data_IF_099857489739
#
_entry.id   IF_099857489739
#
_cell.length_a   1.000
_cell.length_b   1.000
_cell.length_c   1.000
_cell.angle_alpha   90.00
_cell.angle_beta   90.00
_cell.angle_gamma   90.00
#
_symmetry.space_group_name_H-M   'P 1'
#
loop_
_entity.id
_entity.type
_entity.pdbx_description
1 polymer ?
#
# COMPACT_ATOMS: atom_id res chain seq x y z
N UNK A 1 3.90 -12.10 -33.39
CA UNK A 1 4.94 -10.56 -33.22
C UNK A 1 4.97 -10.99 -31.76
N UNK A 2 6.23 -11.06 -30.99
CA UNK A 2 6.15 -11.25 -29.61
C UNK A 2 6.49 -10.12 -29.04
N UNK A 3 5.84 -9.57 -27.51
CA UNK A 3 5.77 -8.37 -27.43
C UNK A 3 7.42 -8.15 -26.50
N UNK A 4 7.74 -7.11 -26.52
CA UNK A 4 9.10 -6.31 -26.19
C UNK A 4 8.92 -6.76 -24.39
N UNK A 5 10.35 -6.87 -24.45
CA UNK A 5 10.25 -7.17 -22.68
C UNK A 5 9.87 -6.14 -21.83
N UNK A 6 9.75 -4.88 -22.13
CA UNK A 6 8.92 -3.20 -22.13
C UNK A 6 7.63 -2.95 -22.51
N UNK A 7 6.35 -4.23 -22.97
CA UNK A 7 5.91 -4.31 -23.04
C UNK A 7 4.54 -4.21 -21.81
N UNK A 8 4.40 -2.96 -21.89
CA UNK A 8 3.08 -2.38 -20.56
C UNK A 8 2.14 -3.28 -20.70
N UNK A 9 1.63 -3.68 -19.76
CA UNK A 9 0.86 -4.72 -19.84
C UNK A 9 -1.03 -3.79 -20.37
N UNK A 10 -1.93 -4.22 -20.41
CA UNK A 10 -3.32 -4.08 -20.24
C UNK A 10 -3.49 -3.45 -19.50
N UNK A 11 -3.69 -1.90 -19.21
CA UNK A 11 -4.41 -1.37 -18.07
C UNK A 11 -5.35 -0.90 -18.59
N UNK A 12 -6.57 -0.42 -17.49
CA UNK A 12 -7.60 0.21 -18.03
C UNK A 12 -8.01 1.27 -16.50
N UNK A 13 -9.10 2.27 -16.92
CA UNK A 13 -9.45 2.93 -15.54
C UNK A 13 -10.72 3.29 -15.91
N UNK A 14 -11.35 3.13 -14.82
CA UNK A 14 -12.76 3.41 -14.71
C UNK A 14 -13.04 4.95 -14.30
N UNK A 15 -13.88 5.67 -14.85
CA UNK A 15 -14.23 7.02 -14.49
C UNK A 15 -15.66 6.87 -13.90
N UNK A 16 -16.64 6.16 -14.09
CA UNK A 16 -17.97 5.77 -13.42
C UNK A 16 -18.28 4.86 -12.69
N UNK A 17 -17.29 4.62 -11.46
CA UNK A 17 -17.42 3.94 -10.53
C UNK A 17 -18.04 4.32 -8.99
N UNK A 18 -18.25 3.81 -8.24
CA UNK A 18 -18.36 4.19 -6.86
C UNK A 18 -17.06 4.08 -6.76
N UNK A 19 -16.46 5.02 -6.04
CA UNK A 19 -14.95 4.89 -5.64
C UNK A 19 -14.32 4.46 -6.94
N UNK A 20 -12.43 4.44 -6.63
CA UNK A 20 -11.96 4.40 -7.99
C UNK A 20 -11.60 3.24 -8.45
N UNK A 21 -11.52 2.69 -9.11
CA UNK A 21 -10.87 1.63 -10.07
C UNK A 21 -9.96 1.52 -11.32
N UNK A 22 -8.86 0.47 -10.82
CA UNK A 22 -7.96 0.40 -11.85
C UNK A 22 -7.91 -1.59 -12.09
N UNK A 23 -7.33 -1.88 -13.64
CA UNK A 23 -7.33 -3.05 -13.69
C UNK A 23 -5.80 -2.94 -14.39
N UNK A 24 -4.96 -3.68 -14.48
CA UNK A 24 -4.15 -4.61 -15.56
C UNK A 24 -3.94 -5.96 -15.69
N UNK A 25 -3.13 -5.99 -16.89
CA UNK A 25 -3.13 -7.71 -16.93
C UNK A 25 -1.62 -7.70 -17.59
N UNK A 26 -0.88 -8.81 -17.20
CA UNK A 26 0.62 -9.03 -18.06
C UNK A 26 0.94 -10.45 -17.60
N UNK A 27 1.92 -10.81 -18.54
CA UNK A 27 2.78 -11.94 -18.58
C UNK A 27 3.99 -11.45 -17.88
N UNK A 28 4.48 -12.73 -16.97
CA UNK A 28 5.39 -12.84 -15.94
C UNK A 28 5.90 -14.30 -16.11
N UNK A 29 7.32 -14.29 -16.11
CA UNK A 29 8.03 -15.71 -16.14
C UNK A 29 7.91 -16.25 -14.23
N UNK A 30 6.99 -16.28 -13.74
CA UNK A 30 6.82 -16.76 -12.15
C UNK A 30 5.56 -18.06 -12.15
N UNK A 31 5.56 -19.04 -11.63
CA UNK A 31 4.93 -19.64 -11.00
C UNK A 31 4.06 -19.20 -10.14
N UNK A 32 2.26 -19.71 -10.37
CA UNK A 32 1.12 -18.63 -9.90
C UNK A 32 0.78 -18.82 -8.47
N UNK A 33 1.35 -19.90 -7.71
CA UNK A 33 1.75 -19.72 -6.36
C UNK A 33 2.21 -18.51 -6.08
N UNK A 34 4.02 -19.06 -6.78
CA UNK A 34 4.93 -18.02 -6.28
C UNK A 34 4.57 -16.29 -6.18
N UNK A 35 3.76 -15.61 -7.13
CA UNK A 35 2.99 -14.61 -7.21
C UNK A 35 2.01 -14.88 -6.59
N UNK A 36 1.16 -14.95 -5.88
CA UNK A 36 0.26 -15.08 -4.58
C UNK A 36 0.88 -14.66 -4.03
N UNK A 37 2.40 -15.40 -3.35
CA UNK A 37 2.73 -14.79 -1.79
C UNK A 37 3.11 -13.39 -1.91
N UNK A 38 3.84 -13.27 -3.59
CA UNK A 38 4.59 -11.93 -3.67
C UNK A 38 3.54 -11.16 -3.56
N UNK A 39 2.00 -10.81 -3.94
CA UNK A 39 1.06 -9.95 -3.95
C UNK A 39 0.26 -10.67 -2.15
N UNK A 40 0.51 -10.71 -1.95
CA UNK A 40 -0.48 -11.02 -0.33
C UNK A 40 1.01 -10.45 -0.11
N UNK A 41 1.86 -10.07 0.18
CA UNK A 41 2.97 -9.51 0.65
C UNK A 41 3.11 -7.79 0.38
N UNK A 42 1.66 -7.35 0.34
CA UNK A 42 1.79 -5.86 0.45
C UNK A 42 2.69 -4.74 0.72
N UNK A 43 3.23 -4.77 1.85
CA UNK A 43 4.63 -4.20 2.63
C UNK A 43 5.68 -4.20 1.98
N UNK A 44 6.09 -5.14 1.04
CA UNK A 44 7.33 -5.69 0.16
C UNK A 44 6.75 -4.48 -1.12
N UNK A 45 5.94 -4.51 -1.51
CA UNK A 45 5.85 -4.01 -2.98
C UNK A 45 4.97 -2.52 -3.51
N UNK A 46 3.78 -2.46 -1.95
CA UNK A 46 2.93 -1.50 -2.23
C UNK A 46 3.58 -0.43 -1.62
N UNK A 47 4.15 0.69 -1.88
CA UNK A 47 5.08 2.44 -1.36
C UNK A 47 3.67 2.56 -0.29
N UNK A 48 2.93 2.93 -0.10
CA UNK A 48 1.63 3.53 0.76
C UNK A 48 1.46 2.60 2.23
N UNK A 49 1.62 1.15 1.91
CA UNK A 49 1.55 0.18 2.40
C UNK A 49 1.81 0.24 3.76
N UNK A 50 1.54 1.14 5.35
CA UNK A 50 2.34 0.95 6.52
C UNK A 50 2.38 -0.84 6.81
N UNK A 51 1.64 -1.33 7.12
CA UNK A 51 1.18 -2.46 7.78
C UNK A 51 0.16 -3.61 7.03
N UNK A 52 0.25 -4.64 7.23
CA UNK A 52 -0.60 -5.35 7.02
C UNK A 52 -0.73 -6.93 7.73
N UNK A 53 -1.64 -7.00 8.35
CA UNK A 53 -1.78 -7.92 9.79
C UNK A 53 -3.38 -9.24 9.21
N UNK A 54 -2.39 -10.20 9.68
CA UNK A 54 -3.44 -11.51 8.99
C UNK A 54 -4.11 -12.03 10.68
N UNK A 55 -5.30 -11.32 11.01
CA UNK A 55 -5.92 -12.05 12.30
C UNK A 55 -6.35 -13.27 12.47
N UNK A 56 -7.00 -13.68 11.98
CA UNK A 56 -7.70 -14.95 11.21
C UNK A 56 -7.32 -15.99 10.34
N UNK A 57 -7.54 -17.14 9.87
CA UNK A 57 -7.22 -17.67 8.93
C UNK A 57 -7.86 -18.62 8.98
N UNK A 58 -9.70 -19.26 7.78
CA UNK A 58 -10.52 -19.72 7.72
C UNK A 58 -10.50 -20.88 6.87
N UNK A 59 -10.55 -22.41 7.00
CA UNK A 59 -10.64 -22.87 5.69
C UNK A 59 -11.84 -22.87 5.13
N UNK A 60 -11.75 -22.75 4.02
CA UNK A 60 -12.78 -22.76 2.94
C UNK A 60 -12.87 -24.08 2.06
N UNK A 61 -14.04 -24.54 1.36
CA UNK A 61 -14.46 -25.74 0.52
C UNK A 61 -13.52 -25.40 -0.24
N UNK A 62 -13.23 -26.35 -0.73
CA UNK A 62 -12.55 -27.14 -2.22
C UNK A 62 -10.90 -26.55 -2.17
N UNK A 63 -10.44 -25.92 -1.18
CA UNK A 63 -8.69 -26.40 -0.30
C UNK A 63 -8.48 -24.30 -1.12
N UNK A 64 -10.01 -23.84 -0.84
CA UNK A 64 -9.93 -22.71 -0.54
C UNK A 64 -9.16 -22.12 1.41
N UNK A 65 -8.80 -20.66 1.14
CA UNK A 65 -8.95 -19.98 2.63
C UNK A 65 -9.20 -18.47 2.38
N UNK A 66 -10.19 -18.40 3.70
CA UNK A 66 -10.46 -17.01 3.98
C UNK A 66 -9.57 -16.41 4.83
N UNK A 67 -8.70 -15.43 4.45
CA UNK A 67 -8.48 -14.17 5.84
C UNK A 67 -9.20 -13.44 6.31
N UNK A 68 -9.22 -12.97 7.26
CA UNK A 68 -9.24 -11.51 7.91
C UNK A 68 -8.46 -11.00 8.04
N UNK A 69 -8.10 -9.81 7.19
CA UNK A 69 -7.06 -8.88 6.94
C UNK A 69 -7.14 -7.06 7.66
N UNK A 70 -6.26 -6.97 8.50
CA UNK A 70 -5.94 -5.32 8.72
C UNK A 70 -4.73 -4.91 8.38
N UNK A 71 -5.50 -3.80 7.34
CA UNK A 71 -3.97 -3.25 6.26
C UNK A 71 -3.84 -1.41 6.42
N UNK A 72 -3.53 -0.94 6.81
CA UNK A 72 -2.91 0.51 7.14
C UNK A 72 -2.12 1.03 5.71
N UNK A 73 -2.63 2.46 5.72
CA UNK A 73 -1.71 2.93 4.33
C UNK A 73 -1.33 4.32 4.88
N UNK A 74 -0.63 4.64 4.47
CA UNK A 74 0.15 6.39 4.76
C UNK A 74 -1.00 7.16 3.87
N UNK A 75 -0.78 8.20 4.58
CA UNK A 75 -1.20 9.33 4.27
C UNK A 75 -0.98 9.80 2.86
N UNK A 76 -1.08 10.12 1.70
CA UNK A 76 -0.20 10.59 0.71
C UNK A 76 -0.57 12.47 0.88
N UNK A 77 -0.83 12.78 2.02
CA UNK A 77 -0.29 14.77 1.96
C UNK A 77 -0.36 14.21 3.60
N UNK A 78 -0.01 15.87 4.07
CA UNK A 78 0.20 15.86 6.09
C UNK A 78 -1.29 16.74 6.09
N UNK A 79 -2.19 16.75 5.50
CA UNK A 79 -3.72 17.58 5.24
C UNK A 79 -4.48 16.58 5.66
N UNK A 80 -4.16 15.37 5.33
CA UNK A 80 -5.62 14.32 5.45
C UNK A 80 -4.86 13.57 6.99
N UNK A 81 -5.64 12.50 7.33
CA UNK A 81 -6.03 10.94 8.03
C UNK A 81 -5.37 10.10 7.03
N UNK A 82 -4.35 8.80 7.56
CA UNK A 82 -4.27 8.09 6.88
C UNK A 82 -5.06 7.10 6.77
N UNK A 83 -4.87 5.94 6.06
CA UNK A 83 -6.46 4.74 5.47
C UNK A 83 -5.98 3.75 6.34
N UNK A 84 -7.30 3.10 6.61
CA UNK A 84 -7.17 1.50 7.43
C UNK A 84 -8.43 0.92 6.50
N UNK A 85 -7.87 -0.26 6.27
CA UNK A 85 -8.68 -1.55 5.93
C UNK A 85 -8.72 -2.94 6.65
N UNK A 86 -10.22 -2.87 7.05
CA UNK A 86 -10.37 -4.38 7.66
C UNK A 86 -11.40 -5.38 6.42
N UNK A 87 -10.63 -6.38 5.83
CA UNK A 87 -11.13 -7.03 4.45
C UNK A 87 -10.82 -8.42 4.71
N UNK A 88 -12.03 -9.03 4.46
CA UNK A 88 -11.71 -10.26 3.81
C UNK A 88 -11.33 -10.80 2.34
N UNK A 89 -9.91 -11.73 2.47
CA UNK A 89 -9.09 -12.25 1.48
C UNK A 89 -9.62 -13.73 1.02
N UNK A 90 -10.24 -13.68 -0.02
CA UNK A 90 -10.69 -15.40 -0.04
C UNK A 90 -9.35 -15.90 -0.98
N UNK A 91 -8.40 -16.78 -1.31
CA UNK A 91 -7.41 -17.38 -1.84
C UNK A 91 -7.79 -18.69 -2.07
N UNK A 92 -7.98 -19.20 -3.47
CA UNK A 92 -8.12 -20.65 -3.99
C UNK A 92 -7.32 -21.02 -5.11
N UNK A 93 -7.23 -22.34 -5.09
CA UNK A 93 -6.63 -23.18 -6.64
C UNK A 93 -7.77 -23.48 -7.08
N UNK A 94 -7.85 -23.60 -8.24
CA UNK A 94 -8.61 -24.00 -8.90
C UNK A 94 -8.30 -25.56 -9.61
N UNK A 95 -8.88 -26.76 -10.31
CA UNK A 95 -8.27 -28.02 -10.98
C UNK A 95 -7.26 -27.44 -12.02
N UNK A 96 -7.53 -27.13 -12.84
CA UNK A 96 -6.68 -26.52 -13.95
C UNK A 96 -4.76 -25.73 -13.80
N UNK A 97 -5.03 -25.30 -12.25
CA UNK A 97 -3.90 -24.70 -11.28
C UNK A 97 -4.09 -22.93 -11.79
N UNK A 98 -5.20 -23.11 -11.54
CA UNK A 98 -5.37 -21.26 -11.78
C UNK A 98 -5.62 -20.85 -10.59
N UNK A 99 -5.35 -19.67 -10.13
CA UNK A 99 -5.01 -19.10 -9.10
C UNK A 99 -6.29 -17.99 -8.56
N UNK A 100 -7.10 -18.15 -7.60
CA UNK A 100 -7.83 -16.92 -7.73
C UNK A 100 -8.12 -16.24 -6.27
N UNK A 101 -7.44 -14.91 -6.02
CA UNK A 101 -7.27 -14.18 -4.76
C UNK A 101 -8.89 -13.15 -5.42
N UNK A 102 -9.66 -13.02 -3.95
CA UNK A 102 -10.48 -12.25 -3.70
C UNK A 102 -10.68 -11.56 -2.50
N UNK A 103 -10.62 -10.25 -2.80
CA UNK A 103 -10.56 -9.16 -1.52
C UNK A 103 -11.67 -8.34 -1.20
N UNK A 104 -12.60 -7.82 -0.47
CA UNK A 104 -13.63 -6.79 -0.20
C UNK A 104 -13.38 -6.56 1.76
N UNK A 105 -13.86 -5.50 1.75
CA UNK A 105 -14.09 -5.27 3.09
C UNK A 105 -15.27 -5.78 3.69
N UNK A 106 -15.29 -6.04 5.23
CA UNK A 106 -16.69 -6.26 5.63
C UNK A 106 -17.28 -5.39 5.63
N UNK A 107 -18.94 -5.57 5.50
CA UNK A 107 -20.06 -4.60 5.68
C UNK A 107 -20.35 -4.36 6.68
N UNK A 108 -20.00 -2.84 7.12
CA UNK A 108 -20.66 -2.39 8.13
C UNK A 108 -19.22 -1.81 9.07
N UNK A 109 -19.73 -0.68 10.09
CA UNK A 109 -18.59 0.24 10.78
C UNK A 109 -18.44 -0.62 12.01
N UNK A 110 -17.51 -2.31 11.77
CA UNK A 110 -17.24 -2.68 12.45
C UNK A 110 -16.13 -1.75 13.22
N UNK A 111 -16.31 -1.89 14.53
CA UNK A 111 -14.91 -1.08 14.88
C UNK A 111 -13.16 -1.36 14.35
N UNK A 112 -12.82 -1.26 14.06
CA UNK A 112 -11.24 -2.07 13.59
C UNK A 112 -10.85 -2.52 15.04
N UNK A 113 -9.21 -3.16 14.28
CA UNK A 113 -9.46 -4.05 15.26
C UNK A 113 -8.66 -3.30 17.02
N UNK A 114 -8.67 -2.06 16.50
CA UNK A 114 -8.09 -1.50 18.00
C UNK A 114 -8.77 0.08 17.79
N UNK A 115 -9.14 0.59 18.95
CA UNK A 115 -9.80 1.58 19.61
C UNK A 115 -8.78 2.93 19.22
N UNK A 116 -7.54 2.39 19.03
CA UNK A 116 -6.49 3.70 19.07
C UNK A 116 -6.61 3.84 17.70
N UNK A 117 -6.64 2.70 16.45
CA UNK A 117 -6.37 3.17 15.18
C UNK A 117 -7.68 4.14 14.85
N UNK A 118 -9.13 3.94 15.43
CA UNK A 118 -9.90 4.74 15.14
C UNK A 118 -9.54 6.04 14.60
N UNK A 119 -8.84 6.40 16.25
CA UNK A 119 -8.35 7.74 16.46
C UNK A 119 -7.27 8.16 14.83
N UNK A 120 -6.50 7.61 14.56
CA UNK A 120 -5.21 8.04 13.55
C UNK A 120 -5.66 8.08 12.10
N UNK A 121 -6.83 6.72 11.78
CA UNK A 121 -7.31 6.18 10.28
C UNK A 121 -8.87 6.86 9.82
N UNK A 122 -8.71 7.05 8.99
CA UNK A 122 -10.04 7.17 8.18
C UNK A 122 -10.29 5.14 7.64
N UNK A 123 -11.37 5.28 7.84
CA UNK A 123 -11.65 3.56 7.59
C UNK A 123 -12.11 3.99 5.67
N UNK A 124 -11.32 3.13 4.86
CA UNK A 124 -11.46 3.27 3.74
C UNK A 124 -12.07 1.87 3.25
N UNK A 125 -12.87 1.65 2.47
CA UNK A 125 -13.29 0.42 1.67
C UNK A 125 -12.79 -0.34 0.62
N UNK A 126 -12.26 -1.56 0.66
CA UNK A 126 -12.05 -2.42 -0.70
C UNK A 126 -13.43 -2.96 -1.07
N UNK A 127 -14.04 -2.13 -1.97
CA UNK A 127 -14.55 -2.84 -2.98
C UNK A 127 -13.82 -4.07 -3.24
N UNK A 128 -15.05 -5.17 -4.52
CA UNK A 128 -14.23 -6.77 -5.13
C UNK A 128 -13.33 -5.94 -6.08
N UNK A 129 -12.42 -6.64 -5.27
CA UNK A 129 -11.01 -6.45 -5.85
C UNK A 129 -9.92 -7.79 -5.76
N UNK A 130 -9.20 -7.97 -6.42
CA UNK A 130 -8.47 -8.95 -6.37
C UNK A 130 -7.53 -9.67 -7.47
N UNK A 131 -6.82 -10.78 -7.87
CA UNK A 131 -6.32 -11.21 -8.97
C UNK A 131 -6.63 -12.53 -9.25
N UNK A 132 -6.59 -12.80 -10.42
CA UNK A 132 -6.77 -14.05 -11.15
C UNK A 132 -5.42 -14.35 -11.85
N UNK A 133 -4.66 -14.99 -11.37
CA UNK A 133 -3.55 -15.83 -12.22
C UNK A 133 -3.15 -17.27 -12.62
N UNK A 134 -3.41 -17.01 -14.50
CA UNK A 134 -3.06 -18.32 -14.69
C UNK A 134 -2.13 -18.69 -15.36
N UNK A 135 -1.65 -20.26 -15.11
CA UNK A 135 -0.39 -20.34 -15.97
C UNK A 135 -0.58 -20.66 -17.21
N UNK A 136 0.49 -20.59 -17.74
CA UNK A 136 0.96 -20.44 -19.38
C UNK A 136 1.89 -21.88 -19.96
N UNK A 137 1.73 -22.20 -20.86
CA UNK A 137 2.53 -23.08 -21.85
C UNK A 137 3.79 -22.31 -21.71
N UNK A 138 5.07 -23.04 -21.09
CA UNK A 138 6.02 -22.29 -20.80
C UNK A 138 6.63 -21.70 -19.68
N UNK A 139 6.30 -22.10 -18.80
CA UNK A 139 7.02 -21.71 -17.38
C UNK A 139 6.31 -20.32 -16.73
N UNK A 140 5.59 -19.82 -17.59
CA UNK A 140 5.11 -18.52 -16.71
C UNK A 140 3.74 -18.40 -16.54
N UNK A 141 2.81 -17.42 -15.75
CA UNK A 141 1.69 -16.76 -15.73
C UNK A 141 1.24 -15.46 -16.32
N UNK A 142 -0.39 -15.58 -16.62
CA UNK A 142 -0.48 -14.42 -16.88
C UNK A 142 -1.68 -13.86 -15.56
N UNK A 143 -1.09 -12.47 -15.47
CA UNK A 143 -1.86 -12.05 -13.74
C UNK A 143 -2.83 -10.97 -14.91
N UNK A 144 -3.97 -10.90 -14.06
CA UNK A 144 -4.88 -10.21 -13.93
C UNK A 144 -4.98 -9.07 -12.58
N UNK A 145 -5.03 -8.32 -12.67
CA UNK A 145 -5.09 -7.55 -11.49
C UNK A 145 -6.40 -6.31 -11.40
N UNK A 146 -7.38 -6.59 -10.66
CA UNK A 146 -8.26 -5.43 -10.63
C UNK A 146 -8.77 -4.89 -9.22
N UNK A 147 -8.02 -3.82 -8.85
CA UNK A 147 -8.47 -2.59 -7.72
C UNK A 147 -9.50 -1.57 -7.72
N UNK A 148 -10.31 -2.25 -7.10
CA UNK A 148 -11.55 -1.14 -6.83
C UNK A 148 -11.85 -0.57 -4.98
N UNK A 149 -11.31 0.48 -4.81
CA UNK A 149 -11.47 0.90 -3.52
C UNK A 149 -12.55 2.38 -3.39
N UNK A 150 -12.78 2.63 -1.99
CA UNK A 150 -13.48 3.38 -1.97
C UNK A 150 -12.48 4.42 -0.99
N UNK A 151 -11.75 5.55 -0.83
CA UNK A 151 -11.00 6.22 0.26
C UNK A 151 -11.00 7.07 0.80
N UNK A 152 -12.60 7.06 0.44
CA UNK A 152 -13.41 8.13 1.67
C UNK A 152 -12.60 9.48 1.12
N UNK A 153 -12.72 10.09 -0.09
CA UNK A 153 -12.23 11.19 -0.45
C UNK A 153 -13.43 12.56 -0.05
N UNK A 154 -14.67 12.33 0.35
CA UNK A 154 -15.04 13.14 0.97
C UNK A 154 -14.20 13.63 2.79
N UNK A 155 -13.95 12.92 3.03
CA UNK A 155 -13.40 13.41 4.62
C UNK A 155 -11.96 14.58 3.98
N UNK A 156 -11.46 14.42 2.84
CA UNK A 156 -10.89 15.31 2.61
C UNK A 156 -11.06 16.57 2.10
N UNK A 157 -10.29 17.52 1.97
CA UNK A 157 -10.80 19.09 1.55
C UNK A 157 -10.35 19.06 0.31
N UNK A 158 -11.80 19.53 -0.65
CA UNK A 158 -11.34 19.73 -1.77
C UNK A 158 -10.54 19.91 -2.54
N UNK A 159 -9.63 20.12 -2.54
CA UNK A 159 -8.22 20.76 -3.78
C UNK A 159 -7.42 19.23 -2.88
N UNK A 160 -7.80 18.44 -2.23
CA UNK A 160 -7.05 16.88 -2.30
C UNK A 160 -7.71 16.11 -2.48
N UNK A 161 -9.02 15.86 -3.06
CA UNK A 161 -9.90 15.14 -3.00
C UNK A 161 -9.48 14.49 -4.79
N UNK A 162 -8.58 14.82 -5.31
CA UNK A 162 -7.91 14.19 -6.77
C UNK A 162 -6.82 13.49 -5.93
N UNK A 163 -6.25 13.14 -5.04
CA UNK A 163 -5.53 12.31 -4.62
C UNK A 163 -6.08 10.88 -4.18
N UNK A 164 -7.59 10.79 -3.46
CA UNK A 164 -8.00 9.99 -3.09
C UNK A 164 -9.45 9.34 -3.97
N UNK A 165 -9.51 10.43 -5.35
CA UNK A 165 -10.98 10.10 -6.31
C UNK A 165 -10.16 9.58 -7.49
N UNK A 166 -8.78 9.83 -7.93
CA UNK A 166 -8.19 9.68 -9.01
C UNK A 166 -8.02 8.27 -9.18
N UNK A 167 -8.75 7.57 -10.23
CA UNK A 167 -8.38 6.29 -10.51
C UNK A 167 -7.06 5.66 -11.06
N UNK A 168 -6.43 7.20 -11.90
CA UNK A 168 -4.86 6.94 -11.94
C UNK A 168 -3.97 7.24 -11.28
N UNK A 169 -4.51 7.37 -9.82
CA UNK A 169 -3.36 7.40 -9.03
C UNK A 169 -3.18 6.01 -8.28
N UNK A 170 -4.18 5.46 -8.14
CA UNK A 170 -4.41 3.96 -7.74
C UNK A 170 -3.72 3.16 -8.38
N UNK A 171 -4.03 3.47 -10.04
CA UNK A 171 -3.35 2.48 -11.33
C UNK A 171 -1.78 2.56 -10.77
N UNK A 172 -1.60 4.09 -10.88
CA UNK A 172 0.19 4.05 -10.85
C UNK A 172 0.57 3.38 -9.72
N UNK A 173 0.05 3.73 -8.49
CA UNK A 173 0.46 3.58 -6.95
C UNK A 173 0.23 2.08 -6.30
N UNK A 174 -0.55 1.68 -6.90
CA UNK A 174 -0.83 -0.31 -6.78
C UNK A 174 -0.89 -0.72 -7.50
N UNK A 175 -1.89 -0.97 -8.91
CA UNK A 175 -2.04 -1.80 -9.47
C UNK A 175 -0.84 -1.91 -10.61
N UNK A 176 -0.07 -0.77 -11.19
CA UNK A 176 0.67 -1.05 -11.94
C UNK A 176 2.02 -0.98 -11.42
N UNK A 177 2.25 -0.64 -9.96
CA UNK A 177 3.26 -0.81 -9.16
C UNK A 177 3.49 -2.69 -8.81
N UNK A 178 1.62 -3.17 -8.40
CA UNK A 178 2.27 -4.91 -8.25
C UNK A 178 2.94 -5.11 -9.30
N UNK A 179 2.17 -5.34 -10.16
CA UNK A 179 2.97 -6.15 -11.85
C UNK A 179 4.51 -5.60 -12.35
N UNK A 180 4.68 -4.33 -12.35
CA UNK A 180 6.43 -3.93 -12.07
C UNK A 180 7.28 -5.10 -11.02
N UNK A 181 6.74 -4.55 -9.77
CA UNK A 181 6.74 -5.24 -9.43
C UNK A 181 7.41 -6.82 -8.60
N UNK A 182 6.39 -7.76 -9.51
CA UNK A 182 6.22 -9.11 -9.82
C UNK A 182 6.77 -9.17 -11.14
N UNK A 183 6.89 -8.26 -12.00
CA UNK A 183 7.98 -8.37 -13.34
C UNK A 183 9.66 -8.47 -12.76
N UNK A 184 10.22 -7.51 -11.97
CA UNK A 184 10.94 -7.27 -11.23
C UNK A 184 11.86 -8.86 -10.65
N UNK A 185 10.75 -9.52 -10.21
CA UNK A 185 11.02 -10.22 -9.03
C UNK A 185 11.68 -11.62 -10.10
N UNK A 186 10.51 -11.56 -10.57
CA UNK A 186 11.08 -12.60 -12.23
C UNK A 186 12.12 -12.85 -13.01
N UNK A 187 12.44 -11.32 -13.16
CA UNK A 187 13.54 -10.84 -13.94
C UNK A 187 14.73 -11.35 -13.08
N UNK A 188 15.10 -10.85 -11.46
CA UNK A 188 15.95 -11.35 -10.77
C UNK A 188 16.24 -12.74 -10.69
N UNK A 189 15.23 -13.21 -10.74
CA UNK A 189 15.28 -14.65 -10.32
C UNK A 189 15.78 -15.65 -11.46
N UNK A 190 15.44 -15.59 -12.56
CA UNK A 190 16.15 -15.97 -13.99
C UNK A 190 17.44 -15.75 -14.00
N UNK A 191 18.13 -14.36 -13.84
CA UNK A 191 19.49 -14.12 -13.95
C UNK A 191 19.45 -13.49 -15.34
N UNK A 192 18.08 -12.89 -15.66
CA UNK A 192 18.51 -12.36 -16.79
C UNK A 192 18.78 -11.22 -17.28
N UNK A 193 19.21 -10.66 -15.80
CA UNK A 193 19.97 -9.34 -15.67
C UNK A 193 21.48 -8.76 -14.91
N UNK A 194 22.11 -9.50 -15.81
CA UNK A 194 23.77 -8.84 -15.62
C UNK A 194 23.67 -7.25 -15.40
N UNK A 195 23.50 -6.55 -14.11
CA UNK A 195 23.69 -5.23 -14.49
C UNK A 195 25.06 -4.90 -14.49
N UNK A 196 26.18 -4.58 -15.13
CA UNK A 196 27.16 -4.23 -15.33
C UNK A 196 27.70 -3.49 -14.30
N UNK A 197 28.86 -3.49 -13.03
CA UNK A 197 29.37 -2.87 -12.14
C UNK A 197 28.71 -3.30 -11.00
N UNK A 198 28.21 -4.99 -10.58
CA UNK A 198 28.02 -5.02 -9.46
C UNK A 198 26.93 -4.61 -8.91
N UNK A 199 26.17 -4.45 -9.33
CA UNK A 199 24.25 -3.44 -8.54
C UNK A 199 23.89 -4.56 -8.41
N UNK A 200 23.74 -5.39 -6.69
CA UNK A 200 22.31 -6.05 -6.57
C UNK A 200 21.44 -5.33 -6.22
N UNK A 201 20.04 -5.84 -7.30
CA UNK A 201 19.12 -4.89 -7.81
C UNK A 201 18.15 -5.25 -6.47
N UNK A 202 18.44 -6.30 -5.56
CA UNK A 202 17.48 -6.56 -4.42
C UNK A 202 18.02 -5.37 -3.59
N UNK A 203 19.39 -5.33 -3.26
CA UNK A 203 19.49 -4.39 -2.37
C UNK A 203 19.15 -3.39 -2.51
N UNK A 204 19.20 -2.28 -3.77
CA UNK A 204 18.53 -1.49 -4.47
C UNK A 204 17.08 -1.03 -3.98
N UNK A 205 16.39 -2.27 -4.44
CA UNK A 205 15.03 -2.29 -4.21
C UNK A 205 14.32 -1.90 -2.01
N UNK A 206 15.69 -2.88 -1.71
CA UNK A 206 15.13 -2.72 0.00
C UNK A 206 15.38 -1.58 0.32
N UNK A 207 16.60 -0.83 -0.11
CA UNK A 207 17.08 0.37 0.37
C UNK A 207 16.17 1.53 0.26
N UNK A 208 16.13 1.35 -1.20
CA UNK A 208 14.48 2.22 -1.42
C UNK A 208 12.92 2.07 -1.11
N UNK A 209 12.93 1.09 -0.64
CA UNK A 209 11.97 0.61 0.52
C UNK A 209 12.23 1.37 1.60
N UNK A 210 13.35 0.75 2.60
CA UNK A 210 13.09 1.16 3.56
C UNK A 210 13.19 3.12 3.82
N UNK A 211 14.14 3.65 2.85
CA UNK A 211 13.95 4.70 2.98
C UNK A 211 12.49 5.74 2.72
N UNK A 212 11.81 4.93 1.76
CA UNK A 212 10.50 5.62 1.51
C UNK A 212 9.39 5.37 3.07
N UNK A 213 9.93 3.90 3.42
CA UNK A 213 8.99 3.51 4.79
C UNK A 213 9.56 4.75 6.10
N UNK A 214 10.72 5.12 6.21
CA UNK A 214 11.37 5.79 7.15
C UNK A 214 10.99 6.91 6.81
N UNK A 215 10.57 8.03 5.75
CA UNK A 215 10.31 9.09 5.43
C UNK A 215 8.75 9.26 5.86
N UNK A 216 7.77 7.37 5.41
CA UNK A 216 6.15 7.91 5.61
C UNK A 216 6.20 7.87 6.67
N UNK A 217 6.99 7.20 7.80
CA UNK A 217 6.71 6.58 9.14
C UNK A 217 6.82 8.35 9.89
N UNK A 218 7.55 9.42 9.63
CA UNK A 218 8.15 10.69 10.11
C UNK A 218 6.87 11.29 9.92
N UNK A 219 6.68 11.39 8.53
CA UNK A 219 5.70 12.33 8.11
C UNK A 219 4.45 11.80 8.76
N UNK A 220 3.85 10.76 8.88
CA UNK A 220 2.94 10.56 9.35
C UNK A 220 2.22 10.75 11.15
N UNK A 221 3.47 10.46 11.34
CA UNK A 221 3.87 10.49 13.21
C UNK A 221 2.83 9.55 13.83
N UNK A 222 2.55 8.65 13.50
CA UNK A 222 1.74 7.62 14.45
C UNK A 222 2.53 7.24 16.10
N UNK A 223 1.21 7.09 16.74
CA UNK A 223 1.57 7.46 18.03
C UNK A 223 2.35 5.38 18.05
N UNK A 224 2.01 4.59 17.76
CA UNK A 224 2.21 2.92 18.09
C UNK A 224 3.77 2.85 17.40
N UNK A 225 4.41 4.05 16.88
CA UNK A 225 5.98 4.24 16.37
C UNK A 225 6.33 4.87 17.10
N UNK A 226 6.04 5.76 17.94
CA UNK A 226 6.36 6.27 19.31
C UNK A 226 6.52 7.79 18.99
N UNK A 227 5.56 7.88 17.62
CA UNK A 227 5.52 9.25 17.79
C UNK A 227 4.83 10.49 18.79
N UNK A 228 5.30 11.64 18.77
CA UNK A 228 4.58 12.27 19.62
C UNK A 228 4.18 13.38 19.05
N UNK A 229 2.96 14.39 19.02
CA UNK A 229 2.61 15.74 18.61
C UNK A 229 2.92 17.12 19.60
N UNK A 230 4.00 17.73 19.13
CA UNK A 230 3.75 18.73 19.97
C UNK A 230 3.23 19.70 20.02
N UNK A 231 2.29 20.26 20.97
CA UNK A 231 1.63 21.42 20.53
C UNK A 231 2.26 22.87 20.55
N UNK A 232 1.99 23.17 19.14
CA UNK A 232 2.32 24.88 19.00
C UNK A 232 1.56 25.56 19.14
N UNK A 233 1.50 26.72 20.36
CA UNK A 233 0.47 27.69 20.09
C UNK A 233 0.66 28.80 19.39
N UNK A 234 0.75 28.22 17.66
CA UNK A 234 1.33 29.57 17.30
C UNK A 234 0.94 29.53 15.76
N UNK A 235 0.80 28.52 14.65
CA UNK A 235 0.39 28.06 13.38
C UNK A 235 -0.23 27.19 13.52
N UNK A 236 -1.32 27.01 12.46
CA UNK A 236 -2.10 25.91 11.71
C UNK A 236 -1.45 24.97 11.02
N UNK A 237 -0.84 25.99 10.64
CA UNK A 237 0.47 25.22 9.28
C UNK A 237 1.60 24.66 9.65
N UNK A 238 1.86 24.37 10.70
CA UNK A 238 3.29 23.50 10.93
C UNK A 238 2.41 22.72 11.99
N UNK A 239 2.79 21.63 11.64
CA UNK A 239 2.76 20.74 12.38
C UNK A 239 4.10 20.05 13.39
N UNK A 240 5.03 19.86 14.74
CA UNK A 240 5.65 19.60 14.86
C UNK A 240 5.72 18.37 15.61
N UNK A 241 6.28 16.84 15.45
CA UNK A 241 6.24 15.71 15.54
C UNK A 241 7.72 15.17 15.93
N UNK A 242 7.70 14.78 17.51
CA UNK A 242 8.96 13.75 17.98
C UNK A 242 8.80 12.40 18.10
N UNK A 243 9.95 11.92 18.22
CA UNK A 243 10.04 10.34 18.68
C UNK A 243 11.61 10.37 19.21
N UNK A 244 11.23 9.99 20.79
CA UNK A 244 12.32 9.91 21.04
C UNK A 244 12.92 8.55 21.46
N UNK A 245 14.32 8.32 21.13
CA UNK A 245 14.34 6.76 21.36
C UNK A 245 14.34 6.30 22.98
N UNK A 246 13.91 7.28 23.95
CA UNK A 246 13.35 6.43 25.41
C UNK A 246 11.65 6.64 25.42
N UNK A 247 11.37 5.33 25.68
CA UNK A 247 10.22 5.54 26.94
C UNK A 247 10.21 5.97 27.77
N UNK A 248 10.87 7.12 28.31
CA UNK A 248 10.82 7.73 29.60
C UNK A 248 9.12 7.82 30.12
N UNK A 249 8.77 6.89 30.56
CA UNK A 249 7.95 7.40 31.56
C UNK A 249 8.23 8.34 32.83
N UNK A 250 7.78 9.81 32.79
CA UNK A 250 7.07 10.43 33.81
C UNK A 250 8.91 11.35 34.31
N UNK A 251 8.58 12.65 33.66
CA UNK A 251 8.83 13.46 34.67
C UNK A 251 9.13 15.13 33.88
N UNK A 252 7.80 15.88 34.26
CA UNK A 252 8.03 17.04 34.07
C UNK A 252 9.64 17.73 33.88
N UNK A 253 9.79 17.84 32.75
CA UNK A 253 11.17 18.87 32.40
C UNK A 253 11.63 18.91 31.02
N UNK A 254 11.32 20.37 30.37
CA UNK A 254 11.25 20.35 29.32
C UNK A 254 13.29 20.67 28.98
N UNK A 255 13.12 20.21 27.53
CA UNK A 255 14.15 20.57 26.69
C UNK A 255 15.87 19.56 27.32
N UNK A 256 15.60 18.33 27.63
CA UNK A 256 16.68 16.97 27.95
C UNK A 256 16.59 16.22 26.67
N UNK A 257 16.23 16.45 25.39
CA UNK A 257 16.36 15.91 24.10
C UNK A 257 18.00 15.33 24.07
N UNK A 258 18.21 14.17 24.89
CA UNK A 258 19.55 12.84 24.72
C UNK A 258 19.00 12.11 23.42
N UNK A 259 19.00 11.95 22.04
CA UNK A 259 18.80 11.84 21.26
C UNK A 259 17.26 11.35 20.92
N UNK A 260 17.07 11.73 19.36
CA UNK A 260 15.79 11.54 18.68
C UNK A 260 15.33 12.31 17.55
N UNK A 261 14.50 11.96 16.67
CA UNK A 261 13.82 12.23 15.37
C UNK A 261 12.97 13.55 15.95
N UNK A 262 13.35 14.65 15.64
CA UNK A 262 12.13 15.57 15.16
C UNK A 262 11.60 15.60 13.55
N UNK A 263 10.33 15.62 13.34
CA UNK A 263 9.71 16.18 12.19
C UNK A 263 8.87 17.00 12.79
N UNK A 264 9.23 18.22 11.40
CA UNK A 264 8.75 19.32 11.39
C UNK A 264 7.88 19.48 10.27
N UNK A 265 6.36 19.27 9.99
CA UNK A 265 5.73 19.66 8.71
C UNK A 265 4.56 21.01 8.41
N UNK A 266 5.39 21.62 7.19
CA UNK A 266 4.40 22.55 7.17
C UNK A 266 3.67 22.41 5.93
N UNK A 267 2.62 22.89 5.56
CA UNK A 267 1.32 23.32 4.21
C UNK A 267 1.01 24.30 4.40
N UNK A 268 1.14 24.28 2.94
CA UNK A 268 0.47 25.79 2.50
C UNK A 268 -0.17 25.72 0.81
N UNK A 269 -1.01 26.29 0.94
CA UNK A 269 -1.38 26.28 -0.79
C UNK A 269 -1.07 27.30 -1.43
N UNK A 270 -0.54 26.92 -2.41
CA UNK A 270 0.00 28.01 -3.37
C UNK A 270 -0.64 28.16 -4.28
N UNK A 271 -1.17 29.07 -4.27
CA UNK A 271 -2.77 29.93 -5.34
C UNK A 271 -1.71 30.54 -6.73
N UNK A 272 -2.06 30.15 -7.95
CA UNK A 272 -1.49 30.41 -9.06
C UNK A 272 -0.55 30.15 -9.49
N UNK A 273 -0.05 28.90 -9.21
CA UNK A 273 0.52 27.97 -9.95
C UNK A 273 0.44 27.58 -11.63
N UNK A 274 1.12 28.48 -12.18
CA UNK A 274 0.62 27.76 -13.93
C UNK A 274 1.41 26.54 -13.76
N UNK A 275 0.66 25.46 -14.73
CA UNK A 275 1.21 24.21 -14.85
C UNK A 275 2.30 23.95 -15.75
#
# INVERSE_FOLDING_TARGET
MKPGPDSVGIFAISQRCNGVAARACGLVSLEPLKIVEILKDRPSWFRDCRSLEVFTVFPAGNGGTIELVYMQTYAPTTLAPARDFWTLRYTTSLDNGIFVVCERSLSGSGAGPNASSAAQFVRAEMLPSGYLIRPCDGGGSIIHIVDHINLEGWSVPDVLRPLYESSKVVAQKMTIAALRYIRQIAHETNGEVVYGLGRQPAVLRTYSQRLSRGFNDAVNGFNDDGWSIMHSNGAEDIIVAVNSTKHLNSISDSLSFLGGVLCAKASMLLQNVPP
#
